data_IF_191660465139
#
_entry.id   IF_191660465139
#
_cell.length_a   1.000
_cell.length_b   1.000
_cell.length_c   1.000
_cell.angle_alpha   90.00
_cell.angle_beta   90.00
_cell.angle_gamma   90.00
#
_symmetry.space_group_name_H-M   'P 1'
#
loop_
_entity.id
_entity.type
_entity.pdbx_description
1 polymer ?
#
# COMPACT_ATOMS: atom_id res chain seq x y z
N UNK A 1 2.06 -13.31 26.39
CA UNK A 1 1.22 -12.08 25.79
C UNK A 1 1.36 -12.70 24.18
N UNK A 2 0.81 -13.26 23.55
CA UNK A 2 0.75 -13.74 22.17
C UNK A 2 0.84 -12.28 21.17
N UNK A 3 1.74 -12.20 20.50
CA UNK A 3 2.15 -11.53 20.04
C UNK A 3 1.80 -11.62 18.54
N UNK A 4 0.67 -11.86 17.69
CA UNK A 4 0.13 -12.43 16.56
C UNK A 4 1.14 -11.44 15.62
N UNK A 5 0.81 -12.38 14.57
CA UNK A 5 1.04 -11.33 12.91
C UNK A 5 0.03 -10.02 12.99
N UNK A 6 0.00 -9.37 12.50
CA UNK A 6 -0.80 -7.79 12.30
C UNK A 6 -1.79 -8.15 11.29
N UNK A 7 -1.29 -9.32 10.63
CA UNK A 7 -2.30 -9.70 9.01
C UNK A 7 -3.75 -9.98 9.90
N UNK A 8 -4.66 -9.70 9.07
CA UNK A 8 -6.36 -10.33 8.87
C UNK A 8 -6.89 -9.91 10.32
N UNK A 9 -6.65 -8.79 11.41
CA UNK A 9 -7.71 -8.78 12.30
C UNK A 9 -8.76 -7.63 11.96
N UNK A 10 -10.16 -7.83 12.02
CA UNK A 10 -10.83 -6.96 11.88
C UNK A 10 -10.77 -6.12 13.37
N UNK A 11 -9.87 -5.91 14.24
CA UNK A 11 -9.99 -5.21 15.09
C UNK A 11 -9.95 -3.84 14.71
N UNK A 12 -10.82 -2.95 15.13
CA UNK A 12 -11.01 -1.69 14.99
C UNK A 12 -10.64 -0.46 16.15
N UNK A 13 -10.29 -0.95 16.91
CA UNK A 13 -9.50 0.11 18.13
C UNK A 13 -8.28 0.90 17.59
N UNK A 14 -8.55 1.95 18.63
CA UNK A 14 -7.43 3.11 17.88
C UNK A 14 -6.09 2.45 18.15
N UNK A 15 -5.81 1.76 18.78
CA UNK A 15 -3.83 1.08 18.44
C UNK A 15 -4.16 0.28 17.59
N UNK A 16 -4.76 -0.39 17.17
CA UNK A 16 -5.14 -1.60 15.86
C UNK A 16 -4.91 -0.64 14.42
N UNK A 17 -5.56 0.27 14.62
CA UNK A 17 -5.97 1.70 13.30
C UNK A 17 -4.36 2.23 13.26
N UNK A 18 -4.00 2.83 14.46
CA UNK A 18 -2.52 3.50 14.59
C UNK A 18 -1.51 2.29 13.55
N UNK A 19 -1.67 1.00 14.45
CA UNK A 19 -0.91 0.22 13.88
C UNK A 19 -0.87 -0.37 12.44
N UNK A 20 -1.81 -0.03 11.77
CA UNK A 20 -2.28 -0.67 10.59
C UNK A 20 -1.40 0.26 9.89
N UNK A 21 -1.82 1.54 10.00
CA UNK A 21 -1.09 2.40 9.07
C UNK A 21 0.54 2.69 9.08
N UNK A 22 0.97 2.17 10.24
CA UNK A 22 2.51 1.83 10.15
C UNK A 22 2.66 0.42 9.62
N UNK A 23 2.04 -0.50 9.80
CA UNK A 23 2.59 -1.90 9.52
C UNK A 23 2.66 -2.22 8.24
N UNK A 24 1.88 -1.47 7.56
CA UNK A 24 2.57 -1.58 5.95
C UNK A 24 4.15 -1.36 5.37
N UNK A 25 4.67 -0.77 6.41
CA UNK A 25 6.01 -0.55 6.47
C UNK A 25 7.41 -1.77 6.43
N UNK A 26 6.48 -2.77 6.71
CA UNK A 26 6.94 -4.00 6.57
C UNK A 26 7.62 -4.33 5.12
N UNK A 27 6.42 -3.96 4.11
CA UNK A 27 6.34 -4.20 2.76
C UNK A 27 7.64 -3.51 2.42
N UNK A 28 8.18 -2.19 2.55
CA UNK A 28 9.80 -1.66 1.70
C UNK A 28 10.18 -1.15 2.74
N UNK A 29 10.19 -0.37 4.05
CA UNK A 29 11.22 0.02 4.82
C UNK A 29 12.65 -0.28 5.54
N UNK A 30 13.93 0.10 5.08
CA UNK A 30 14.66 -0.51 5.43
C UNK A 30 14.92 -0.22 7.07
N UNK A 31 14.44 0.32 7.86
CA UNK A 31 14.26 1.13 8.85
C UNK A 31 13.16 0.55 9.92
N UNK A 32 11.86 0.16 9.46
CA UNK A 32 11.02 -0.25 9.99
C UNK A 32 11.09 -1.22 10.86
N UNK A 33 11.26 -1.75 11.53
CA UNK A 33 11.04 -2.89 13.09
C UNK A 33 9.79 -3.08 13.08
N UNK A 34 9.66 -4.75 12.45
CA UNK A 34 7.91 -4.75 12.76
C UNK A 34 7.45 -4.89 14.04
N UNK A 35 6.39 -4.76 14.62
CA UNK A 35 5.92 -4.61 15.89
C UNK A 35 5.00 -5.92 16.39
N UNK A 36 5.65 -7.05 15.37
CA UNK A 36 5.04 -7.94 16.11
C UNK A 36 6.17 -9.64 16.88
N UNK A 37 6.02 -10.78 16.77
CA UNK A 37 6.95 -11.76 16.74
C UNK A 37 8.09 -11.62 15.96
N UNK A 38 8.03 -11.15 14.74
CA UNK A 38 8.97 -10.98 13.78
C UNK A 38 10.41 -10.48 14.53
N UNK A 39 10.08 -8.84 14.92
CA UNK A 39 10.97 -8.34 15.36
C UNK A 39 11.73 -8.04 15.05
N UNK A 40 12.04 -7.93 13.80
CA UNK A 40 13.30 -7.37 12.59
C UNK A 40 12.39 -6.28 11.08
N UNK A 41 13.41 -5.83 10.65
CA UNK A 41 13.33 -5.06 9.24
C UNK A 41 13.04 -6.31 7.94
N UNK A 42 11.61 -6.31 7.91
CA UNK A 42 11.45 -7.14 6.98
C UNK A 42 11.41 -6.60 5.36
N UNK A 43 11.42 -5.39 5.10
CA UNK A 43 11.86 -5.13 4.04
C UNK A 43 11.37 -5.73 2.62
N UNK A 44 10.29 -6.68 2.79
CA UNK A 44 9.45 -7.34 2.21
C UNK A 44 9.67 -7.71 0.71
N UNK A 45 9.10 -6.61 -0.31
CA UNK A 45 9.26 -6.19 -1.77
C UNK A 45 11.19 -6.25 -1.84
N UNK A 46 11.56 -5.23 -1.32
CA UNK A 46 12.99 -5.43 -1.84
C UNK A 46 14.22 -6.16 -0.65
N UNK A 47 13.58 -7.28 0.04
CA UNK A 47 14.03 -8.36 0.54
C UNK A 47 13.98 -9.61 -1.08
N UNK A 48 13.07 -9.13 -1.32
CA UNK A 48 12.29 -10.65 -2.65
C UNK A 48 13.19 -10.00 -4.09
N UNK A 49 13.24 -8.75 -4.13
CA UNK A 49 14.03 -8.25 -5.39
C UNK A 49 16.09 -8.66 -4.88
N UNK A 50 15.67 -7.93 -3.91
CA UNK A 50 17.79 -8.51 -3.65
C UNK A 50 17.71 -10.06 -4.47
N UNK A 51 16.57 -11.34 -3.14
CA UNK A 51 17.49 -12.92 -3.24
C UNK A 51 17.08 -12.80 -4.73
N UNK A 52 16.48 -12.61 -5.26
CA UNK A 52 16.44 -12.50 -7.08
C UNK A 52 17.62 -12.10 -7.75
N UNK A 53 18.05 -10.75 -7.62
CA UNK A 53 19.33 -10.45 -8.17
C UNK A 53 20.44 -11.24 -8.06
N UNK A 54 20.67 -11.44 -6.63
CA UNK A 54 21.72 -12.55 -5.85
C UNK A 54 21.77 -13.74 -6.48
N UNK A 55 20.53 -14.74 -6.43
CA UNK A 55 20.54 -15.84 -7.23
C UNK A 55 19.90 -16.55 -8.07
N UNK A 56 19.21 -15.76 -8.81
CA UNK A 56 18.24 -15.83 -9.91
C UNK A 56 17.94 -14.42 -10.56
N UNK A 57 18.72 -13.93 -11.18
CA UNK A 57 18.55 -12.61 -11.72
C UNK A 57 17.56 -12.79 -12.78
N UNK A 58 16.44 -11.98 -13.66
CA UNK A 58 15.06 -11.68 -14.25
C UNK A 58 14.24 -12.70 -13.53
N UNK A 59 14.22 -13.23 -12.77
CA UNK A 59 12.79 -14.01 -12.08
C UNK A 59 11.93 -12.82 -11.30
N UNK A 60 10.28 -13.08 -11.75
CA UNK A 60 9.10 -11.99 -10.96
C UNK A 60 9.19 -12.78 -10.04
N UNK A 61 8.82 -11.88 -9.16
CA UNK A 61 8.62 -11.89 -7.78
C UNK A 61 7.38 -11.86 -7.00
N UNK A 62 6.65 -12.19 -6.27
CA UNK A 62 4.91 -12.17 -5.98
C UNK A 62 4.68 -11.94 -4.30
N UNK A 63 3.54 -11.56 -4.26
CA UNK A 63 2.66 -11.49 -3.05
C UNK A 63 1.73 -12.35 -3.29
N UNK A 64 1.47 -13.46 -3.22
CA UNK A 64 0.29 -14.44 -3.83
C UNK A 64 -0.86 -14.10 -2.95
N UNK A 65 0.04 -13.70 -1.46
CA UNK A 65 -1.87 -13.85 -0.33
C UNK A 65 -1.41 -12.59 0.22
N UNK A 66 -2.06 -11.66 0.46
CA UNK A 66 -2.17 -10.35 2.03
C UNK A 66 -3.23 -10.06 1.93
N UNK A 67 -3.43 -9.84 3.45
CA UNK A 67 -4.99 -9.13 3.73
C UNK A 67 -4.36 -8.51 5.12
N UNK A 68 -4.63 -6.92 5.26
CA UNK A 68 -4.45 -6.07 6.39
C UNK A 68 -6.08 -5.89 7.65
N UNK A 69 -6.67 -7.16 6.45
CA UNK A 69 -7.91 -6.74 7.74
C UNK A 69 -8.77 -5.50 7.46
N UNK A 70 -10.21 -5.42 8.45
CA UNK A 70 -10.78 -4.06 8.78
C UNK A 70 -11.63 -3.85 7.85
N UNK A 71 -11.70 -4.74 6.76
CA UNK A 71 -12.10 -4.61 5.78
C UNK A 71 -14.02 -3.52 4.92
N UNK A 72 -14.68 -4.09 6.69
CA UNK A 72 -16.09 -2.85 6.37
C UNK A 72 -15.57 -1.58 7.15
N UNK A 73 -14.19 -1.35 7.50
CA UNK A 73 -13.62 0.10 7.60
C UNK A 73 -12.69 1.09 7.12
N UNK A 74 -12.86 2.07 7.30
CA UNK A 74 -12.00 2.98 6.54
C UNK A 74 -10.54 2.95 6.77
N UNK A 75 -10.09 2.54 7.82
CA UNK A 75 -9.01 2.01 7.92
C UNK A 75 -8.45 0.93 7.43
N UNK A 76 -8.70 -0.12 7.03
CA UNK A 76 -8.91 -1.18 6.19
C UNK A 76 -8.58 -0.91 4.43
N UNK A 77 -9.86 -0.03 4.39
CA UNK A 77 -9.80 0.77 2.91
C UNK A 77 -8.34 1.90 2.87
N UNK A 78 -7.63 2.60 3.80
CA UNK A 78 -6.42 3.77 3.28
C UNK A 78 -5.22 2.55 3.55
N UNK A 79 -5.15 1.47 4.52
CA UNK A 79 -4.53 0.39 4.48
C UNK A 79 -4.05 -0.28 2.95
N UNK A 80 -5.74 -0.87 2.43
CA UNK A 80 -5.33 -1.37 1.18
C UNK A 80 -4.65 -0.28 -0.16
N UNK A 81 -5.33 0.95 0.23
CA UNK A 81 -4.53 2.06 -0.98
C UNK A 81 -3.68 1.80 -0.73
N UNK A 82 -2.97 2.08 0.31
CA UNK A 82 -1.32 2.27 0.72
C UNK A 82 -0.68 1.22 0.00
N UNK A 83 -0.69 -0.18 0.39
CA UNK A 83 -0.34 -1.27 0.08
C UNK A 83 -0.47 -1.56 -1.80
N UNK A 84 -1.41 -1.22 -2.56
CA UNK A 84 -1.12 -1.14 -3.56
C UNK A 84 -0.05 0.19 -4.32
N UNK A 85 0.09 1.25 -3.34
CA UNK A 85 0.77 2.16 -4.02
C UNK A 85 1.91 1.64 -3.77
N UNK A 86 2.10 1.05 -2.88
CA UNK A 86 3.44 0.30 -2.41
C UNK A 86 4.38 -0.88 -3.50
N UNK A 87 3.47 -1.45 -3.39
CA UNK A 87 3.59 -2.67 -4.64
C UNK A 87 3.57 -1.91 -6.10
N UNK A 88 2.81 -1.02 -6.56
CA UNK A 88 3.59 -0.41 -7.67
C UNK A 88 5.24 0.63 -7.63
N UNK A 89 5.73 1.09 -6.34
CA UNK A 89 6.19 1.88 -6.37
C UNK A 89 7.45 0.99 -6.15
N UNK A 90 7.28 -0.39 -5.54
CA UNK A 90 8.29 -0.62 -4.98
C UNK A 90 8.67 -2.50 -5.84
N UNK A 91 8.02 -2.04 -7.22
CA UNK A 91 8.00 -3.20 -8.37
C UNK A 91 7.98 -4.74 -8.04
N UNK A 92 6.80 -4.79 -7.80
CA UNK A 92 6.18 -5.78 -7.24
C UNK A 92 5.71 -6.24 -8.73
N UNK A 93 6.04 -7.52 -9.42
CA UNK A 93 5.30 -7.89 -10.12
C UNK A 93 3.84 -8.38 -10.04
N UNK A 94 3.92 -8.92 -9.35
CA UNK A 94 2.35 -10.04 -8.99
C UNK A 94 1.70 -9.51 -7.77
N UNK A 95 0.48 -9.50 -7.00
CA UNK A 95 -0.07 -9.53 -6.01
C UNK A 95 -1.63 -10.04 -5.94
N UNK A 96 -1.66 -10.80 -5.21
CA UNK A 96 -3.24 -11.39 -5.38
C UNK A 96 -3.11 -11.29 -3.49
N UNK A 97 -4.99 -10.62 -3.41
CA UNK A 97 -5.48 -10.43 -1.90
C UNK A 97 -5.95 -11.89 -1.69
N UNK A 98 -6.16 -12.44 -0.14
CA UNK A 98 -6.87 -13.21 0.15
C UNK A 98 -7.62 -12.39 0.91
N UNK A 99 -9.06 -12.65 0.81
CA UNK A 99 -10.40 -12.79 -0.77
C UNK A 99 -10.58 -11.78 -1.49
N UNK A 100 -11.09 -11.82 -2.04
CA UNK A 100 -11.83 -10.28 -3.01
C UNK A 100 -13.08 -10.10 -1.44
N UNK A 101 -12.51 -8.73 -1.26
CA UNK A 101 -13.48 -7.95 -0.55
C UNK A 101 -14.82 -7.89 -0.35
N UNK A 102 -15.80 -7.46 0.15
CA UNK A 102 -17.45 -7.45 -0.98
C UNK A 102 -17.48 -5.72 -0.99
N UNK A 103 -18.34 -6.10 -2.25
CA UNK A 103 -17.86 -4.88 -2.72
C UNK A 103 -18.93 -3.40 -2.42
N UNK A 104 -19.65 -3.90 -1.19
CA UNK A 104 -20.38 -2.79 0.02
C UNK A 104 -19.44 -2.17 0.28
N UNK A 105 -17.79 -2.86 0.79
CA UNK A 105 -16.89 -2.11 1.69
C UNK A 105 -16.28 -1.12 1.15
N UNK A 106 -16.02 -0.50 2.06
CA UNK A 106 -14.83 0.32 2.06
C UNK A 106 -13.52 0.05 1.03
N UNK A 107 -12.89 -0.98 1.85
CA UNK A 107 -11.44 -1.51 1.01
C UNK A 107 -11.75 -2.17 -0.44
N UNK A 108 -13.36 -2.48 -0.80
CA UNK A 108 -13.16 -2.48 -2.06
C UNK A 108 -13.56 -1.89 -2.68
N UNK A 109 -13.49 -0.33 -3.03
CA UNK A 109 -13.89 0.58 -2.91
C UNK A 109 -11.93 1.20 -3.28
N UNK A 110 -11.53 1.24 -2.28
CA UNK A 110 -10.15 1.34 -2.40
C UNK A 110 -9.15 0.75 -3.36
N UNK A 111 -9.73 -0.28 -3.56
CA UNK A 111 -9.08 -1.19 -5.14
C UNK A 111 -9.19 -0.75 -6.21
N UNK A 112 -11.01 -0.46 -6.40
CA UNK A 112 -11.51 0.53 -7.11
C UNK A 112 -11.05 2.04 -7.25
N UNK A 113 -10.57 2.31 -6.81
CA UNK A 113 -9.68 3.64 -7.06
C UNK A 113 -8.33 3.73 -7.78
N UNK A 114 -7.77 2.47 -7.99
CA UNK A 114 -6.64 2.27 -8.47
C UNK A 114 -6.69 1.88 -9.68
N UNK A 115 -8.13 1.49 -9.76
CA UNK A 115 -8.47 0.10 -11.49
C UNK A 115 -9.72 0.69 -11.72
N UNK A 116 -10.38 1.55 -11.60
CA UNK A 116 -12.01 1.81 -12.00
C UNK A 116 -12.26 2.74 -10.97
N UNK A 117 -11.81 3.93 -11.25
CA UNK A 117 -12.03 5.25 -10.13
C UNK A 117 -13.58 5.85 -10.71
N UNK A 118 -13.75 6.07 -11.43
CA UNK A 118 -14.60 6.81 -12.30
C UNK A 118 -15.47 5.73 -13.29
N UNK A 119 -15.80 4.26 -12.62
CA UNK A 119 -16.54 4.10 -13.14
C UNK A 119 -16.80 3.20 -14.23
N UNK A 120 -15.88 4.01 -15.84
CA UNK A 120 -15.26 3.46 -16.89
C UNK A 120 -14.40 3.27 -17.38
N UNK A 121 -13.91 2.46 -16.56
CA UNK A 121 -12.67 2.08 -16.10
C UNK A 121 -11.15 2.49 -16.39
N UNK A 122 -11.54 3.50 -16.45
CA UNK A 122 -10.02 4.95 -15.88
C UNK A 122 -9.25 4.06 -15.18
N UNK A 123 -8.18 3.82 -14.96
CA UNK A 123 -7.03 3.24 -13.95
C UNK A 123 -6.18 4.43 -13.27
N UNK A 124 -5.30 4.39 -12.36
CA UNK A 124 -4.07 4.92 -12.12
C UNK A 124 -3.02 4.54 -12.95
N UNK A 125 -2.14 5.45 -13.03
CA UNK A 125 -0.93 5.02 -13.93
C UNK A 125 -0.20 4.21 -14.04
N UNK A 126 0.35 3.57 -14.77
CA UNK A 126 0.92 2.44 -15.52
C UNK A 126 3.06 2.47 -15.25
N UNK A 127 3.39 3.83 -15.11
CA UNK A 127 4.39 4.33 -14.95
C UNK A 127 4.73 5.01 -14.04
N UNK A 128 5.42 4.39 -13.19
CA UNK A 128 5.44 5.02 -11.50
C UNK A 128 6.55 6.17 -11.59
N UNK A 129 6.19 7.37 -10.86
CA UNK A 129 7.07 8.66 -10.57
C UNK A 129 7.21 8.34 -9.03
N UNK A 130 8.44 9.03 -8.64
CA UNK A 130 8.60 9.63 -7.90
C UNK A 130 7.48 10.34 -6.38
N UNK A 131 7.46 9.89 -5.11
CA UNK A 131 6.67 10.87 -4.71
C UNK A 131 7.11 10.45 -3.34
N UNK A 132 7.35 11.82 -2.72
CA UNK A 132 7.91 11.74 -1.30
C UNK A 132 7.19 12.79 -0.20
N UNK A 133 6.52 12.12 0.76
CA UNK A 133 5.61 12.92 2.16
C UNK A 133 6.96 12.21 2.78
N UNK A 134 6.56 13.64 4.23
CA UNK A 134 7.17 13.67 5.01
C UNK A 134 7.16 12.38 6.21
N UNK A 135 5.63 12.12 6.48
CA UNK A 135 5.27 10.91 7.25
C UNK A 135 4.49 10.46 6.56
N UNK A 136 4.81 9.03 6.53
CA UNK A 136 3.68 8.12 5.70
C UNK A 136 2.85 7.26 6.40
N UNK A 137 3.07 7.08 7.53
CA UNK A 137 2.50 7.18 8.79
C UNK A 137 1.34 7.68 8.78
N UNK A 138 0.91 9.24 8.56
CA UNK A 138 0.06 10.19 8.80
C UNK A 138 -0.98 10.27 7.63
N UNK A 139 0.19 10.69 6.45
CA UNK A 139 -0.03 11.02 4.69
C UNK A 139 0.80 9.98 4.08
N UNK A 140 0.17 9.08 2.95
CA UNK A 140 1.04 8.44 2.31
C UNK A 140 1.08 9.06 0.77
N UNK A 141 1.43 9.25 -0.12
CA UNK A 141 1.18 9.14 -1.59
C UNK A 141 1.79 8.85 -2.61
N UNK A 142 1.55 8.06 -3.52
CA UNK A 142 1.65 7.46 -5.24
C UNK A 142 1.91 8.14 -6.44
N UNK A 143 2.96 8.21 -6.96
CA UNK A 143 2.27 9.18 -8.47
C UNK A 143 2.91 8.42 -9.42
N UNK A 144 2.09 8.62 -10.59
CA UNK A 144 2.56 7.10 -11.69
C UNK A 144 1.72 8.05 -12.67
N UNK A 145 2.62 8.38 -14.25
CA UNK A 145 2.11 8.43 -15.25
C UNK A 145 1.42 7.43 -16.17
N UNK A 146 0.33 7.98 -16.67
CA UNK A 146 -0.41 7.04 -17.08
C UNK A 146 -0.07 7.16 -18.96
N UNK A 147 -0.03 5.92 -19.75
CA UNK A 147 0.62 5.69 -20.84
C UNK A 147 -0.44 6.13 -21.84
N UNK A 148 -1.61 5.65 -21.32
CA UNK A 148 -2.87 5.97 -22.54
C UNK A 148 -3.05 7.41 -23.25
N UNK A 149 -2.89 8.39 -22.10
CA UNK A 149 -2.94 9.67 -22.41
C UNK A 149 -2.38 10.67 -21.34
N UNK A 150 -1.24 10.40 -20.88
CA UNK A 150 0.30 11.01 -20.67
C UNK A 150 -0.57 12.03 -18.90
N UNK A 151 -1.67 11.46 -18.87
CA UNK A 151 -1.68 12.30 -17.43
C UNK A 151 -0.93 11.40 -16.25
N UNK A 152 -0.57 12.92 -15.21
CA UNK A 152 -0.24 12.61 -14.37
C UNK A 152 -1.45 12.13 -12.96
N UNK A 153 -1.10 10.97 -12.77
CA UNK A 153 -2.41 10.87 -11.63
C UNK A 153 -1.69 10.30 -10.08
N UNK A 154 -2.48 10.65 -9.23
CA UNK A 154 -1.77 10.59 -7.62
C UNK A 154 -3.11 10.16 -6.86
N UNK A 155 -2.32 9.56 -6.33
CA UNK A 155 -3.13 8.59 -5.20
C UNK A 155 -2.38 9.68 -4.08
N UNK A 156 -3.55 10.35 -2.88
CA UNK A 156 -3.07 10.32 -1.75
C UNK A 156 -4.06 9.77 -0.67
N UNK A 157 -3.51 9.21 0.71
CA UNK A 157 -4.24 8.45 1.13
C UNK A 157 -3.57 9.50 3.11
N UNK A 158 -4.67 9.91 3.54
CA UNK A 158 -4.66 10.60 4.84
C UNK A 158 -4.99 8.90 5.67
N UNK A 159 -4.06 9.02 6.55
CA UNK A 159 -4.36 7.66 7.52
C UNK A 159 -4.11 8.16 9.09
N UNK A 160 -4.63 9.68 9.18
CA UNK A 160 -4.69 10.06 10.03
C UNK A 160 -6.22 10.51 10.42
N UNK A 161 -6.75 10.47 12.18
CA UNK A 161 -7.69 10.51 12.61
C UNK A 161 -8.18 12.20 11.98
N UNK A 162 -7.99 13.57 11.79
CA UNK A 162 -8.27 14.61 11.38
C UNK A 162 -7.91 14.53 10.01
N UNK A 163 -8.28 15.88 9.41
CA UNK A 163 -8.36 16.27 8.26
C UNK A 163 -6.51 16.64 8.30
N UNK A 164 -6.30 16.53 7.31
CA UNK A 164 -4.42 17.29 7.07
C UNK A 164 -4.53 18.14 5.84
N UNK A 165 -4.58 18.77 6.27
CA UNK A 165 -3.75 20.02 4.71
C UNK A 165 -2.64 20.22 4.40
N UNK A 166 -2.47 18.95 3.06
CA UNK A 166 -1.79 19.48 2.02
C UNK A 166 -1.30 20.33 0.98
N UNK A 167 0.15 19.82 0.71
CA UNK A 167 0.50 21.27 -0.70
C UNK A 167 1.14 19.56 -1.52
N UNK A 168 0.20 19.95 -2.52
CA UNK A 168 1.26 19.62 -3.99
C UNK A 168 2.35 20.18 -4.79
N UNK A 169 3.54 19.83 -4.33
CA UNK A 169 4.60 20.50 -5.59
C UNK A 169 5.00 19.83 -6.92
N UNK A 170 4.76 19.90 -7.86
CA UNK A 170 4.86 19.42 -8.90
C UNK A 170 5.75 19.57 -9.67
N UNK A 171 6.94 18.76 -10.29
CA UNK A 171 8.34 19.07 -10.95
C UNK A 171 8.48 17.66 -12.11
N UNK A 172 8.36 18.46 -13.24
CA UNK A 172 9.35 17.32 -14.81
C UNK A 172 7.92 16.84 -14.91
N UNK A 173 6.58 17.04 -14.53
CA UNK A 173 5.24 16.26 -15.18
C UNK A 173 4.10 16.80 -16.04
#
# INVERSE_FOLDING_TARGET
>A
TTRKAASSSDDVSNAMQLRRNRSTRSLWDPNYVDETWINDRVRLVPRLRGWVDQHYPGTAIGITEYNWGAEGHINGATAQADILGIFGREGLDLAARWATPAATTPTYKAMKLYRNYDGNRSAFGDISIAATVPDPDVVSAFAAQRSSDGATTLMVVNKGTAAASITVTLANV
#
